data_IF_142912907704
#
_entry.id   IF_142912907704
#
_cell.length_a   1.000
_cell.length_b   1.000
_cell.length_c   1.000
_cell.angle_alpha   90.00
_cell.angle_beta   90.00
_cell.angle_gamma   90.00
#
_symmetry.space_group_name_H-M   'P 1'
#
loop_
_entity.id
_entity.type
_entity.pdbx_description
1 polymer ?
#
# COMPACT_ATOMS: atom_id res chain seq x y z
N UNK A 1 -11.38 11.58 -7.50
CA UNK A 1 -10.15 11.13 -7.37
C UNK A 1 -9.26 11.13 -8.22
N UNK A 2 -7.85 12.52 -8.14
CA UNK A 2 -7.67 12.59 -9.51
C UNK A 2 -6.29 11.36 -9.41
N UNK A 3 -6.26 10.82 -10.60
CA UNK A 3 -5.25 9.90 -10.98
C UNK A 3 -3.83 10.64 -10.41
N UNK A 4 -2.50 10.40 -10.10
CA UNK A 4 -1.41 10.42 -9.86
C UNK A 4 -0.43 9.59 -10.90
N UNK A 5 0.37 10.45 -11.69
CA UNK A 5 1.31 10.00 -12.80
C UNK A 5 2.38 10.63 -11.84
N UNK A 6 3.31 9.75 -11.55
CA UNK A 6 4.85 10.29 -11.49
C UNK A 6 5.88 9.72 -12.74
N UNK A 7 6.17 10.27 -13.68
CA UNK A 7 7.17 10.21 -14.64
C UNK A 7 8.95 11.16 -14.22
N UNK A 8 9.74 10.29 -14.72
CA UNK A 8 11.03 10.98 -14.92
C UNK A 8 11.04 11.65 -16.27
N UNK A 9 10.91 12.93 -15.45
CA UNK A 9 11.31 14.19 -16.40
C UNK A 9 13.05 14.00 -16.89
N UNK A 10 14.04 13.58 -16.21
CA UNK A 10 15.49 13.23 -16.80
C UNK A 10 15.51 12.46 -17.69
N UNK A 11 14.87 11.86 -18.20
CA UNK A 11 14.87 10.56 -19.31
C UNK A 11 14.39 11.08 -20.47
N UNK A 12 15.05 10.79 -21.75
CA UNK A 12 14.47 11.36 -22.59
C UNK A 12 13.48 10.59 -23.51
N UNK A 13 12.96 9.71 -22.44
CA UNK A 13 11.80 8.34 -23.14
C UNK A 13 10.60 9.11 -21.79
N UNK A 14 10.36 9.70 -21.09
CA UNK A 14 9.46 9.95 -19.90
C UNK A 14 8.71 9.07 -19.43
N UNK A 15 9.71 7.85 -18.84
CA UNK A 15 9.20 6.81 -18.17
C UNK A 15 8.39 6.91 -17.06
N UNK A 16 7.54 5.92 -17.02
CA UNK A 16 6.51 5.87 -15.94
C UNK A 16 7.06 5.18 -14.99
N UNK A 17 6.90 5.88 -14.12
CA UNK A 17 7.42 5.59 -12.41
C UNK A 17 6.52 5.29 -11.79
N UNK A 18 5.27 5.94 -11.58
CA UNK A 18 4.70 5.65 -10.99
C UNK A 18 2.88 5.99 -11.55
N UNK A 19 1.44 4.89 -11.64
CA UNK A 19 0.51 5.47 -12.12
C UNK A 19 -0.51 4.73 -10.70
N UNK A 20 -0.93 5.51 -9.51
CA UNK A 20 -1.53 5.32 -8.68
C UNK A 20 -2.71 4.17 -8.99
N UNK A 21 -2.95 2.90 -8.14
CA UNK A 21 -2.52 2.47 -6.98
C UNK A 21 -0.94 2.18 -7.36
N UNK A 22 -0.39 1.78 -9.07
CA UNK A 22 0.86 1.09 -8.78
C UNK A 22 1.79 2.15 -9.41
N UNK A 23 3.60 1.00 -9.45
CA UNK A 23 4.55 1.32 -9.60
C UNK A 23 4.94 0.73 -10.60
N UNK A 24 6.24 1.31 -11.30
CA UNK A 24 6.92 1.09 -12.21
C UNK A 24 8.13 0.08 -11.60
N UNK A 25 8.61 0.31 -10.62
CA UNK A 25 9.25 0.09 -9.44
C UNK A 25 9.21 -0.99 -8.44
N UNK A 26 10.15 -1.63 -8.16
CA UNK A 26 10.08 -2.75 -6.63
C UNK A 26 9.66 -1.96 -5.65
N UNK A 27 8.59 -1.95 -4.84
CA UNK A 27 7.91 -1.75 -3.82
C UNK A 27 7.96 -2.17 -2.61
N UNK A 28 7.30 -2.58 -1.44
CA UNK A 28 7.15 -3.45 -0.47
C UNK A 28 6.23 -4.16 -0.78
N UNK A 29 5.19 -3.77 -1.85
CA UNK A 29 4.17 -5.33 -1.92
C UNK A 29 3.89 -5.40 -3.41
N UNK A 30 3.88 -6.23 -3.71
CA UNK A 30 3.60 -6.96 -5.07
C UNK A 30 2.05 -7.11 -5.43
N UNK A 31 1.48 -7.07 -6.27
CA UNK A 31 -0.07 -7.42 -6.45
C UNK A 31 0.15 -8.65 -7.50
N UNK A 32 -0.52 -9.56 -7.25
CA UNK A 32 -1.14 -10.84 -8.03
C UNK A 32 -2.70 -11.03 -8.50
N UNK A 33 -2.92 -10.69 -9.46
CA UNK A 33 -4.79 -11.20 -10.27
C UNK A 33 -4.55 -12.78 -11.15
N UNK A 34 -5.70 -13.47 -10.01
CA UNK A 34 -6.20 -14.35 -10.18
C UNK A 34 -4.19 -15.51 -10.71
N UNK A 35 -3.78 -15.23 -9.96
CA UNK A 35 -2.59 -15.93 -9.33
C UNK A 35 -1.16 -15.47 -10.57
N UNK A 36 -1.34 -14.44 -10.88
CA UNK A 36 -0.58 -13.95 -11.99
C UNK A 36 -0.12 -12.49 -11.69
N UNK A 37 1.18 -12.26 -11.21
CA UNK A 37 1.81 -11.38 -10.96
C UNK A 37 1.39 -10.26 -11.87
N UNK A 38 0.94 -8.98 -11.48
CA UNK A 38 0.22 -7.91 -12.13
C UNK A 38 1.57 -6.77 -12.29
N UNK A 39 1.69 -6.27 -10.92
CA UNK A 39 2.23 -5.00 -10.62
C UNK A 39 2.77 -5.01 -9.27
N UNK A 40 4.10 -4.09 -9.03
CA UNK A 40 4.20 -3.47 -7.68
C UNK A 40 3.19 -2.45 -6.94
N UNK A 41 2.77 -2.60 -6.43
CA UNK A 41 1.86 -1.72 -5.49
C UNK A 41 2.46 -0.26 -4.83
N UNK A 42 2.32 0.99 -4.79
CA UNK A 42 3.00 2.28 -4.43
C UNK A 42 3.12 2.43 -2.83
N UNK A 43 2.24 1.67 -2.36
CA UNK A 43 2.36 1.47 -0.65
C UNK A 43 1.56 0.16 0.05
N UNK A 44 1.67 0.32 1.38
CA UNK A 44 0.95 -0.56 1.70
C UNK A 44 -0.97 -0.45 2.36
N UNK A 45 -1.20 1.17 2.19
CA UNK A 45 -2.19 1.66 2.09
C UNK A 45 -2.95 1.29 0.58
N UNK A 46 -2.45 1.68 0.14
CA UNK A 46 -2.83 1.30 -1.69
C UNK A 46 -3.43 0.26 -1.69
N UNK A 47 -2.38 -0.61 -1.54
CA UNK A 47 -2.62 -2.24 -1.73
C UNK A 47 -3.64 -2.67 -1.64
N UNK A 48 -4.58 -2.30 -0.08
CA UNK A 48 -5.94 -2.24 0.61
C UNK A 48 -6.91 -2.43 -0.31
N UNK A 49 -6.93 -1.58 -1.64
CA UNK A 49 -7.80 -0.51 -2.39
C UNK A 49 -7.71 -1.78 -3.56
N UNK A 50 -7.00 -2.20 -3.74
CA UNK A 50 -6.70 -2.69 -5.48
C UNK A 50 -8.10 -3.04 -5.91
N UNK A 51 -8.36 -4.15 -5.28
CA UNK A 51 -9.65 -5.55 -5.46
C UNK A 51 -10.85 -4.60 -5.56
N UNK A 52 -10.94 -3.08 -5.01
CA UNK A 52 -11.96 -2.81 -5.65
C UNK A 52 -12.20 -2.14 -6.92
N UNK A 53 -11.09 -1.47 -7.00
CA UNK A 53 -11.04 -0.81 -8.45
C UNK A 53 -11.86 -1.84 -9.50
N UNK A 54 -12.30 -1.17 -10.29
CA UNK A 54 -12.96 -1.45 -11.41
C UNK A 54 -12.71 -2.57 -12.42
N UNK A 55 -11.45 -2.42 -12.73
CA UNK A 55 -10.68 -3.65 -13.71
C UNK A 55 -10.62 -4.59 -12.72
N UNK A 56 -10.68 -5.37 -11.62
CA UNK A 56 -10.07 -5.99 -10.78
C UNK A 56 -11.65 -6.88 -10.15
N UNK A 57 -12.64 -5.79 -10.03
CA UNK A 57 -13.69 -6.10 -10.37
C UNK A 57 -14.62 -8.07 -10.41
N UNK A 58 -14.35 -8.56 -9.00
CA UNK A 58 -14.73 -10.00 -9.06
C UNK A 58 -13.71 -11.23 -9.19
N UNK A 59 -12.34 -10.54 -9.15
CA UNK A 59 -11.09 -10.98 -9.23
C UNK A 59 -10.77 -11.21 -8.00
N UNK A 60 -9.87 -12.29 -8.05
CA UNK A 60 -8.83 -12.91 -6.57
C UNK A 60 -7.63 -11.47 -6.57
N UNK A 61 -7.02 -10.74 -5.77
CA UNK A 61 -5.78 -10.05 -5.76
C UNK A 61 -5.38 -10.31 -4.93
N UNK A 62 -4.17 -11.27 -4.91
CA UNK A 62 -3.38 -11.83 -3.43
C UNK A 62 -2.29 -10.57 -3.89
N UNK A 63 -2.04 -9.21 -2.35
CA UNK A 63 -1.04 -8.99 -1.91
C UNK A 63 0.36 -9.87 -1.17
N UNK A 64 1.71 -9.46 -1.99
CA UNK A 64 2.56 -10.03 -1.08
C UNK A 64 3.42 -8.88 -0.50
N UNK A 65 3.50 -9.15 0.81
CA UNK A 65 4.85 -7.70 1.19
C UNK A 65 5.78 -8.48 2.52
N UNK A 66 6.14 -7.09 3.05
CA UNK A 66 6.94 -7.50 4.50
C UNK A 66 6.79 -7.07 5.24
N UNK A 67 6.68 -6.77 6.79
CA UNK A 67 7.07 -6.12 7.94
C UNK A 67 8.13 -5.31 7.56
N UNK A 68 8.25 -3.87 7.48
CA UNK A 68 8.82 -2.99 7.60
C UNK A 68 10.22 -3.01 8.66
N UNK A 69 10.04 -3.29 9.59
CA UNK A 69 11.11 -3.58 10.90
C UNK A 69 11.85 -4.79 10.51
N UNK A 70 11.36 -5.83 10.50
CA UNK A 70 11.67 -7.38 10.46
C UNK A 70 12.04 -7.92 9.30
N UNK A 71 11.62 -7.79 8.32
CA UNK A 71 11.14 -8.19 6.72
C UNK A 71 10.39 -9.46 6.73
N UNK A 72 9.85 -9.71 7.81
CA UNK A 72 8.98 -10.71 7.80
C UNK A 72 7.72 -10.75 6.45
N UNK A 73 7.44 -11.77 5.74
CA UNK A 73 6.09 -11.66 5.06
C UNK A 73 4.86 -11.65 5.15
N UNK A 74 4.42 -11.09 4.90
CA UNK A 74 2.77 -10.57 5.08
C UNK A 74 2.40 -10.79 3.95
N UNK A 75 1.11 -11.76 3.79
CA UNK A 75 0.29 -11.44 2.55
C UNK A 75 -0.97 -11.72 2.72
N UNK A 76 -1.87 -11.15 2.20
CA UNK A 76 -3.22 -11.52 1.67
C UNK A 76 -4.06 -11.74 0.71
N UNK A 77 -5.07 -12.02 0.73
CA UNK A 77 -5.94 -11.80 -0.44
C UNK A 77 -7.03 -11.40 -0.43
N UNK A 78 -7.70 -10.48 -1.40
CA UNK A 78 -9.05 -9.72 -1.47
C UNK A 78 -10.06 -10.09 -2.69
N UNK A 79 -10.84 -9.68 -2.65
CA UNK A 79 -11.69 -9.48 -3.88
C UNK A 79 -13.28 -8.98 -3.02
N UNK A 80 -13.64 -7.99 -4.47
CA UNK A 80 -14.16 -6.74 -4.51
C UNK A 80 -14.32 -6.29 -3.16
N UNK A 81 -13.13 -5.79 -2.49
CA UNK A 81 -12.85 -5.26 -1.45
C UNK A 81 -12.96 -5.49 -0.05
N UNK A 82 -13.01 -7.22 0.18
CA UNK A 82 -13.27 -7.98 1.20
C UNK A 82 -12.12 -8.87 1.20
N UNK A 83 -11.25 -8.76 2.91
CA UNK A 83 -10.20 -9.71 2.59
C UNK A 83 -10.34 -11.45 3.08
N UNK A 84 -10.07 -12.02 1.99
CA UNK A 84 -10.59 -13.51 2.18
C UNK A 84 -9.51 -14.58 3.19
N UNK A 85 -8.48 -14.41 3.11
CA UNK A 85 -7.12 -14.83 3.58
C UNK A 85 -6.14 -14.10 4.30
N UNK A 86 -5.47 -14.33 4.85
CA UNK A 86 -4.33 -13.20 5.46
C UNK A 86 -2.96 -14.29 6.18
N UNK A 87 -1.78 -13.56 5.89
CA UNK A 87 -1.16 -14.09 6.89
C UNK A 87 0.17 -13.50 7.03
N UNK A 88 0.14 -13.07 8.68
CA UNK A 88 -0.17 -13.66 9.63
C UNK A 88 -1.57 -13.37 9.62
N UNK A 89 -2.21 -13.83 10.24
CA UNK A 89 -3.77 -13.57 10.80
C UNK A 89 -4.03 -12.08 11.09
N UNK A 90 -3.20 -11.30 11.79
CA UNK A 90 -2.91 -9.85 12.43
C UNK A 90 -1.68 -9.30 11.65
N UNK A 91 -1.99 -8.10 10.82
CA UNK A 91 -0.91 -6.93 11.04
C UNK A 91 -1.83 -5.71 10.51
N UNK A 92 -0.63 -4.82 10.59
CA UNK A 92 -0.86 -3.00 10.64
C UNK A 92 -0.59 -2.57 9.42
N UNK A 93 -1.07 -1.19 9.35
CA UNK A 93 -0.14 -0.82 8.23
C UNK A 93 0.12 0.90 9.52
N UNK A 94 1.44 0.84 9.49
CA UNK A 94 2.04 1.95 10.20
C UNK A 94 2.06 3.31 8.87
N UNK A 95 1.53 4.55 9.53
CA UNK A 95 1.57 5.54 8.95
C UNK A 95 2.17 6.83 9.28
N UNK A 96 3.60 7.40 8.75
CA UNK A 96 4.38 8.10 9.70
C UNK A 96 4.24 9.18 9.50
N UNK A 97 3.40 10.04 8.28
CA UNK A 97 2.76 11.12 8.11
C UNK A 97 1.74 11.44 8.21
N UNK A 98 1.36 12.50 8.86
CA UNK A 98 -0.22 13.07 8.97
C UNK A 98 -0.87 13.29 7.61
N UNK A 99 -1.96 13.17 7.22
CA UNK A 99 -2.71 13.20 6.08
C UNK A 99 -2.99 14.65 6.30
N UNK A 100 -2.84 15.78 6.72
CA UNK A 100 -3.02 17.02 6.77
C UNK A 100 -1.51 17.65 5.78
N UNK A 101 -0.40 16.83 5.92
CA UNK A 101 0.94 17.05 5.58
C UNK A 101 0.85 16.60 3.81
N UNK A 102 -0.24 15.61 3.72
CA UNK A 102 0.14 14.85 2.36
C UNK A 102 -0.36 16.10 1.17
N UNK A 103 -0.81 17.38 1.16
CA UNK A 103 -0.70 18.24 -0.06
C UNK A 103 0.13 19.11 -0.55
N UNK A 104 1.50 19.12 1.09
CA UNK A 104 2.50 19.72 0.50
C UNK A 104 3.98 18.23 0.16
N UNK A 105 3.98 17.55 0.09
CA UNK A 105 4.99 16.51 -0.47
C UNK A 105 4.55 15.63 -1.43
N UNK A 106 5.68 15.06 -2.12
CA UNK A 106 5.53 14.25 -3.15
C UNK A 106 5.13 13.10 -2.55
N UNK A 107 4.00 12.48 -3.38
CA UNK A 107 3.23 11.61 -3.82
C UNK A 107 4.15 10.16 -3.46
N UNK A 108 5.42 10.14 -4.16
CA UNK A 108 6.56 8.97 -3.19
C UNK A 108 6.44 9.10 -1.80
N UNK A 109 6.99 10.26 -1.52
CA UNK A 109 7.42 10.27 0.01
C UNK A 109 5.73 10.06 0.76
N UNK A 110 4.95 10.16 0.28
CA UNK A 110 3.32 10.26 1.00
C UNK A 110 3.60 8.68 0.96
N UNK A 111 3.91 7.67 0.11
CA UNK A 111 3.57 6.51 0.11
C UNK A 111 4.72 5.54 0.66
N UNK A 112 5.82 5.92 0.76
CA UNK A 112 6.86 5.55 1.48
C UNK A 112 6.96 6.02 2.98
N UNK A 113 5.52 6.68 3.77
CA UNK A 113 5.58 6.69 5.07
C UNK A 113 4.21 6.13 4.98
N UNK A 114 3.94 4.73 4.49
CA UNK A 114 2.62 3.95 4.54
C UNK A 114 2.83 1.99 4.79
N UNK A 115 3.81 1.66 6.18
CA UNK A 115 3.82 0.15 5.56
C UNK A 115 3.32 -0.64 6.73
N UNK A 116 3.83 -1.50 5.96
CA UNK A 116 3.09 -2.81 6.66
C UNK A 116 3.82 -3.27 8.36
N UNK A 117 3.15 -3.20 9.51
CA UNK A 117 4.33 -3.86 10.55
C UNK A 117 3.28 -4.88 11.14
N UNK A 118 4.15 -5.94 11.82
CA UNK A 118 3.65 -6.93 12.45
C UNK A 118 2.57 -6.41 13.31
N UNK A 119 2.66 -5.99 14.50
CA UNK A 119 2.60 -5.22 15.95
C UNK A 119 3.11 -3.95 16.61
N UNK A 120 2.75 -3.43 17.45
CA UNK A 120 2.87 -2.24 17.75
C UNK A 120 4.25 -2.38 18.23
N UNK A 121 5.06 -3.59 18.53
CA UNK A 121 6.62 -3.27 19.67
C UNK A 121 6.98 -3.71 17.59
N UNK A 122 7.33 -3.83 16.45
CA UNK A 122 7.44 -3.99 15.69
C UNK A 122 7.57 -2.11 14.46
N UNK A 123 6.18 -1.67 14.76
CA UNK A 123 6.19 -0.36 14.70
C UNK A 123 6.97 0.66 15.74
N UNK A 124 7.25 0.25 16.83
CA UNK A 124 8.09 1.03 17.67
C UNK A 124 9.30 1.10 17.53
N UNK A 125 10.05 -0.24 16.52
CA UNK A 125 11.75 -0.76 16.46
C UNK A 125 11.41 0.13 15.06
N UNK A 126 10.90 -0.04 14.33
CA UNK A 126 10.74 0.52 13.00
C UNK A 126 10.76 2.11 13.34
N UNK A 127 9.85 2.61 14.03
CA UNK A 127 10.03 3.96 13.90
C UNK A 127 11.09 4.53 15.01
N UNK A 128 11.78 3.84 15.43
CA UNK A 128 13.49 4.02 16.10
C UNK A 128 14.59 4.04 14.90
N UNK A 129 14.20 3.31 14.12
CA UNK A 129 15.25 2.85 12.95
C UNK A 129 15.08 3.93 12.06
N UNK A 130 13.93 4.63 11.91
CA UNK A 130 13.53 5.41 10.51
C UNK A 130 13.34 7.37 11.32
N UNK A 131 13.54 7.11 12.82
CA UNK A 131 13.52 8.06 13.15
C UNK A 131 12.03 9.28 12.96
N UNK A 132 11.19 8.25 12.97
CA UNK A 132 9.48 9.15 12.56
C UNK A 132 8.98 8.22 13.63
N UNK A 133 7.96 9.05 14.08
CA UNK A 133 6.92 8.77 14.84
C UNK A 133 5.57 8.64 13.50
N UNK A 134 4.63 7.41 14.07
CA UNK A 134 3.64 7.53 13.51
C UNK A 134 2.33 6.50 14.05
N UNK A 135 1.41 6.67 12.81
CA UNK A 135 0.01 5.67 14.17
C UNK A 135 0.04 4.85 13.22
N UNK A 136 -0.67 3.39 14.28
CA UNK A 136 -1.07 2.13 13.63
C UNK A 136 -2.49 1.98 13.38
N UNK A 137 -2.56 1.42 11.87
CA UNK A 137 -3.95 1.49 11.57
C UNK A 137 -4.50 0.04 11.14
N UNK A 138 -5.45 -0.79 11.57
CA UNK A 138 -5.90 -2.01 11.48
C UNK A 138 -5.87 -1.91 9.87
N UNK A 139 -5.94 -3.56 9.23
CA UNK A 139 -6.42 -3.37 8.35
C UNK A 139 -8.18 -3.28 7.72
N UNK A 140 -8.81 -3.57 8.52
CA UNK A 140 -10.08 -3.65 8.68
C UNK A 140 -10.90 -2.15 8.42
N UNK A 141 -10.01 -0.62 9.38
CA UNK A 141 -10.01 0.89 8.74
C UNK A 141 -10.13 0.80 7.75
N UNK A 142 -8.67 0.46 7.33
CA UNK A 142 -8.01 0.75 5.38
C UNK A 142 -9.10 0.50 5.26
N UNK A 143 -9.49 -0.66 5.17
CA UNK A 143 -10.47 -1.08 4.33
C UNK A 143 -12.00 -0.39 3.74
N UNK A 144 -12.39 0.02 5.44
CA UNK A 144 -13.37 0.83 5.45
C UNK A 144 -13.65 2.19 4.84
N UNK A 145 -12.45 3.01 5.21
CA UNK A 145 -11.68 3.80 4.35
C UNK A 145 -11.32 3.97 2.66
N UNK A 146 -11.08 2.67 2.52
CA UNK A 146 -11.14 2.67 0.66
C UNK A 146 -12.70 2.38 0.40
N UNK A 147 -13.47 1.56 1.07
CA UNK A 147 -15.18 1.79 0.83
C UNK A 147 -15.33 2.83 0.27
N UNK A 148 -15.11 3.55 1.25
CA UNK A 148 -16.16 5.09 1.43
C UNK A 148 -15.59 6.38 0.47
N UNK A 149 -13.98 6.10 -0.06
CA UNK A 149 -13.32 6.78 -0.91
C UNK A 149 -13.49 6.38 -2.47
N UNK A 150 -13.98 4.82 -2.68
CA UNK A 150 -14.23 4.57 -3.89
C UNK A 150 -15.64 4.61 -4.26
N UNK A 151 -17.00 4.56 -3.51
CA UNK A 151 -18.21 4.95 -3.49
C UNK A 151 -18.64 6.01 -3.90
N UNK A 152 -17.89 6.78 -4.68
CA UNK A 152 -18.30 8.44 -5.29
C UNK A 152 -17.90 8.04 -6.28
#
# INVERSE_FOLDING_TARGET
LGIVVVVDEDSQNCNLIKFQPFSSFPSQVKAFVDGRFHSYVGCAMESMAVSRMPPFAGKEVRQEGWCACCFSPISFTSKDGEITERSPDEFFIHISRSPWDWGNVDITEMCDSMNFVLDAEHADRYERDVSRRGVLITTERIMDAARRLLAC
#
